data_IF_491793719684
#
_entry.id   IF_491793719684
#
_cell.length_a   1.000
_cell.length_b   1.000
_cell.length_c   1.000
_cell.angle_alpha   90.00
_cell.angle_beta   90.00
_cell.angle_gamma   90.00
#
_symmetry.space_group_name_H-M   'P 1'
#
loop_
_entity.id
_entity.type
_entity.pdbx_description
1 polymer ?
#
# COMPACT_ATOMS: atom_id res chain seq x y z
N UNK A 1 2.21 1.14 9.33
CA UNK A 1 0.91 0.04 8.94
C UNK A 1 1.06 -1.02 9.98
N UNK A 2 -0.41 -1.00 9.92
CA UNK A 2 -0.91 -2.09 11.48
C UNK A 2 -0.58 -3.13 11.52
N UNK A 3 0.02 -4.34 10.56
CA UNK A 3 0.35 -5.22 10.67
C UNK A 3 1.64 -5.46 10.82
N UNK A 4 2.38 -4.83 9.31
CA UNK A 4 3.41 -5.06 8.87
C UNK A 4 4.77 -3.76 9.35
N UNK A 5 4.82 -3.96 10.59
CA UNK A 5 5.46 -2.66 11.21
C UNK A 5 7.04 -3.13 10.35
N UNK A 6 7.30 -1.31 10.54
CA UNK A 6 8.52 -1.15 9.87
C UNK A 6 9.83 -2.43 10.56
N UNK A 7 9.72 -2.47 12.02
CA UNK A 7 10.83 -3.11 12.39
C UNK A 7 10.50 -4.80 11.86
N UNK A 8 9.49 -5.33 11.69
CA UNK A 8 9.09 -6.41 10.79
C UNK A 8 9.73 -6.66 9.81
N UNK A 9 9.37 -6.18 9.04
CA UNK A 9 9.91 -5.71 7.90
C UNK A 9 11.50 -5.61 7.20
N UNK A 10 12.42 -4.53 8.52
CA UNK A 10 13.59 -5.04 8.45
C UNK A 10 14.25 -6.22 8.88
N UNK A 11 13.74 -6.95 10.02
CA UNK A 11 14.07 -8.23 10.20
C UNK A 11 13.82 -9.27 8.72
N UNK A 12 12.61 -9.05 8.02
CA UNK A 12 12.65 -9.87 6.82
C UNK A 12 13.20 -9.68 5.92
N UNK A 13 14.05 -8.54 6.14
CA UNK A 13 15.02 -8.16 4.34
C UNK A 13 16.77 -8.62 5.24
N UNK A 14 17.14 -8.18 6.34
CA UNK A 14 18.27 -7.99 7.22
C UNK A 14 18.71 -8.31 8.06
N UNK A 15 17.59 -9.71 8.47
CA UNK A 15 18.50 -10.18 9.72
C UNK A 15 17.99 -11.70 9.94
N UNK A 16 18.47 -12.38 10.16
CA UNK A 16 17.91 -14.04 10.60
C UNK A 16 17.39 -13.86 11.94
N UNK A 17 16.12 -13.83 12.29
CA UNK A 17 15.91 -13.59 14.11
C UNK A 17 15.06 -14.89 14.16
N UNK A 18 15.60 -15.68 14.97
CA UNK A 18 14.45 -16.55 15.94
C UNK A 18 13.20 -16.17 16.27
N UNK A 19 11.89 -17.36 15.82
CA UNK A 19 10.46 -15.99 16.17
C UNK A 19 9.70 -15.47 15.12
N UNK A 20 10.89 -15.13 13.84
CA UNK A 20 10.52 -13.86 12.87
C UNK A 20 9.49 -14.80 12.03
N UNK A 21 9.78 -15.65 11.75
CA UNK A 21 8.32 -16.56 11.12
C UNK A 21 6.91 -16.62 11.68
N UNK A 22 7.28 -16.80 12.61
CA UNK A 22 6.13 -16.84 14.00
C UNK A 22 5.39 -15.63 13.67
N UNK A 23 6.23 -14.60 14.27
CA UNK A 23 5.56 -13.31 14.04
C UNK A 23 5.12 -12.92 12.61
N UNK A 24 5.80 -13.04 11.88
CA UNK A 24 5.60 -13.00 10.10
C UNK A 24 3.94 -13.81 9.85
N UNK A 25 4.12 -14.76 10.42
CA UNK A 25 2.68 -15.72 10.14
C UNK A 25 1.32 -15.03 10.84
N UNK A 26 2.29 -14.59 12.10
CA UNK A 26 0.57 -13.84 13.06
C UNK A 26 0.46 -12.51 12.15
N UNK A 27 0.87 -11.87 11.74
CA UNK A 27 0.79 -10.66 11.09
C UNK A 27 -0.30 -11.23 9.62
N UNK A 28 0.00 -12.13 8.85
CA UNK A 28 -0.65 -12.53 7.77
C UNK A 28 -1.72 -12.61 8.36
N UNK A 29 -1.85 -13.47 9.29
CA UNK A 29 -2.97 -13.98 9.46
C UNK A 29 -4.32 -12.95 10.40
N UNK A 30 -3.62 -12.02 10.65
CA UNK A 30 -4.22 -11.00 11.55
C UNK A 30 -4.80 -9.88 10.24
N UNK A 31 -3.87 -10.05 9.09
CA UNK A 31 -4.20 -8.83 8.33
C UNK A 31 -5.17 -9.72 7.23
N UNK A 32 -4.93 -10.86 6.89
CA UNK A 32 -6.06 -11.27 6.06
C UNK A 32 -7.77 -11.52 6.90
N UNK A 33 -8.03 -11.76 8.25
CA UNK A 33 -8.63 -11.68 9.30
C UNK A 33 -9.67 -9.92 8.72
N UNK A 34 -8.60 -8.75 8.89
CA UNK A 34 -8.90 -7.34 8.55
C UNK A 34 -9.77 -7.43 7.26
N UNK A 35 -8.83 -8.11 5.92
CA UNK A 35 -9.92 -8.28 4.42
C UNK A 35 -10.27 -8.49 4.20
N UNK A 36 -11.03 -9.49 5.15
CA UNK A 36 -12.22 -10.28 5.12
C UNK A 36 -13.37 -9.28 4.91
N UNK A 37 -13.37 -8.25 6.02
CA UNK A 37 -14.02 -7.00 6.06
C UNK A 37 -14.12 -6.41 4.75
N UNK A 38 -13.22 -5.81 4.15
CA UNK A 38 -13.51 -5.64 3.30
C UNK A 38 -14.17 -6.25 1.75
N UNK A 39 -14.36 -7.38 1.80
CA UNK A 39 -15.20 -8.16 0.74
C UNK A 39 -16.74 -7.40 0.77
N UNK A 40 -16.67 -7.46 -0.40
CA UNK A 40 -18.21 -6.83 -0.90
C UNK A 40 -18.07 -5.23 -0.55
N UNK A 41 -17.13 -4.61 -0.26
CA UNK A 41 -17.11 -3.11 0.25
C UNK A 41 -16.32 -3.06 -1.23
N UNK A 42 -15.12 -3.13 -1.43
CA UNK A 42 -14.44 -2.91 -2.54
C UNK A 42 -14.87 -4.59 -3.71
N UNK A 43 -14.65 -3.57 -4.96
CA UNK A 43 -14.59 -4.87 -6.60
C UNK A 43 -13.82 -5.99 -6.02
N UNK A 44 -14.44 -6.74 -6.43
CA UNK A 44 -13.32 -8.12 -6.48
C UNK A 44 -11.99 -7.66 -7.06
N UNK A 45 -12.13 -7.38 -8.01
CA UNK A 45 -10.48 -7.02 -8.42
C UNK A 45 -8.98 -6.29 -7.69
N UNK A 46 -9.57 -5.17 -6.34
CA UNK A 46 -9.73 -4.83 -5.09
C UNK A 46 -8.99 -5.63 -4.64
N UNK A 47 -9.84 -6.59 -3.51
CA UNK A 47 -10.09 -7.27 -3.14
C UNK A 47 -8.79 -8.61 -3.30
N UNK A 48 -8.66 -9.16 -4.60
CA UNK A 48 -7.63 -9.96 -5.27
C UNK A 48 -6.61 -9.50 -5.41
N UNK A 49 -5.87 -8.12 -5.35
CA UNK A 49 -5.15 -7.17 -5.62
C UNK A 49 -4.36 -6.86 -4.24
N UNK A 50 -5.06 -7.27 -2.58
CA UNK A 50 -4.78 -6.99 -1.93
C UNK A 50 -4.62 -8.27 -1.21
N UNK A 51 -5.36 -9.35 -1.56
CA UNK A 51 -5.04 -10.89 -0.78
C UNK A 51 -3.66 -11.17 -1.68
N UNK A 52 -3.66 -11.22 -2.61
CA UNK A 52 -2.76 -11.93 -3.08
C UNK A 52 -1.52 -11.29 -3.16
N UNK A 53 -1.23 -10.34 -2.93
CA UNK A 53 -0.04 -9.38 -2.46
C UNK A 53 0.64 -8.92 -3.63
N UNK A 54 -0.05 -8.61 -5.08
CA UNK A 54 -0.01 -8.40 -6.25
C UNK A 54 1.06 -7.26 -6.42
N UNK A 55 0.82 -6.09 -5.60
CA UNK A 55 1.66 -5.41 -4.96
C UNK A 55 3.17 -5.57 -5.33
N UNK A 56 3.50 -6.47 -4.26
CA UNK A 56 4.78 -6.92 -4.37
C UNK A 56 5.67 -7.31 -5.54
N UNK A 57 7.03 -6.49 -5.33
CA UNK A 57 7.93 -6.43 -6.95
C UNK A 57 7.00 -5.51 -8.20
N UNK A 58 6.04 -4.74 -7.25
CA UNK A 58 5.67 -4.23 -8.69
C UNK A 58 6.16 -2.90 -8.78
N UNK A 59 6.39 -2.18 -9.82
CA UNK A 59 7.58 -1.00 -10.18
C UNK A 59 6.83 -0.31 -9.97
N UNK A 60 6.62 0.98 -9.35
CA UNK A 60 6.03 2.69 -9.25
C UNK A 60 6.49 3.58 -10.62
N UNK A 61 5.36 3.39 -12.05
CA UNK A 61 6.02 4.15 -12.68
C UNK A 61 5.46 5.46 -12.68
N UNK A 62 4.41 6.32 -11.31
CA UNK A 62 4.01 7.49 -10.97
C UNK A 62 2.93 7.52 -10.52
N UNK A 63 2.52 8.79 -9.94
CA UNK A 63 1.43 9.34 -9.53
C UNK A 63 1.08 10.55 -10.11
N UNK A 64 -0.64 10.98 -10.54
CA UNK A 64 -1.26 12.02 -10.42
C UNK A 64 -2.18 12.81 -9.80
N UNK A 65 -2.53 13.51 -8.81
CA UNK A 65 -2.96 13.96 -7.85
C UNK A 65 -4.02 14.91 -8.42
N UNK A 66 -5.17 14.58 -8.92
CA UNK A 66 -6.45 15.74 -9.08
C UNK A 66 -7.12 16.52 -8.31
N UNK A 67 -6.93 17.53 -8.20
CA UNK A 67 -7.05 18.87 -6.97
C UNK A 67 -8.93 19.11 -7.73
N UNK A 68 -9.69 19.03 -6.24
CA UNK A 68 -11.13 19.90 -6.61
C UNK A 68 -10.88 21.36 -7.13
N UNK A 69 -12.32 22.45 -7.59
CA UNK A 69 -12.00 23.52 -7.95
C UNK A 69 -11.31 24.20 -7.16
N UNK A 70 -11.52 24.40 -5.59
CA UNK A 70 -10.44 25.07 -4.87
C UNK A 70 -9.31 24.87 -4.48
N UNK A 71 -8.21 23.88 -5.38
CA UNK A 71 -7.04 23.17 -4.96
C UNK A 71 -6.65 23.21 -3.63
N UNK A 72 -7.79 23.10 -2.80
CA UNK A 72 -7.30 22.48 -1.08
C UNK A 72 -7.17 21.57 -0.86
N UNK A 73 -7.49 20.34 -1.09
CA UNK A 73 -7.62 18.64 -1.36
C UNK A 73 -7.75 18.66 -2.53
N UNK A 74 -6.87 17.16 -2.60
CA UNK A 74 -6.77 15.96 -3.59
C UNK A 74 -8.31 15.64 -3.58
N UNK A 75 -8.58 15.06 -5.11
CA UNK A 75 -10.16 14.68 -5.14
C UNK A 75 -10.07 13.41 -5.72
N UNK A 76 -9.23 13.18 -6.36
CA UNK A 76 -8.44 11.80 -6.77
C UNK A 76 -6.83 11.80 -6.68
N UNK A 77 -6.30 10.94 -6.61
CA UNK A 77 -5.17 10.09 -6.61
C UNK A 77 -4.96 9.24 -7.38
N UNK A 78 -4.22 8.98 -8.52
CA UNK A 78 -4.01 7.53 -9.31
C UNK A 78 -2.66 7.28 -9.45
N UNK A 79 -2.23 5.82 -8.88
CA UNK A 79 -0.68 5.58 -8.57
C UNK A 79 -0.54 4.09 -9.85
N UNK A 80 0.27 4.25 -10.75
CA UNK A 80 0.58 4.04 -11.54
C UNK A 80 1.68 2.96 -11.51
N UNK A 81 1.53 1.28 -11.63
CA UNK A 81 2.42 0.42 -11.66
C UNK A 81 2.82 -0.94 -12.37
N UNK A 82 3.99 -1.00 -13.13
CA UNK A 82 4.00 -2.48 -13.85
C UNK A 82 4.79 -3.66 -13.11
N UNK A 83 4.81 -4.53 -13.84
CA UNK A 83 5.41 -5.48 -13.25
C UNK A 83 5.48 -6.88 -14.41
N UNK A 84 4.21 -6.59 -14.89
CA UNK A 84 4.02 -8.07 -16.36
C UNK A 84 3.55 -6.98 -17.13
N UNK A 85 2.47 -6.16 -16.92
CA UNK A 85 1.76 -5.16 -17.63
C UNK A 85 1.14 -3.81 -16.57
N UNK A 86 1.38 -2.69 -17.46
CA UNK A 86 0.85 -1.10 -16.53
C UNK A 86 -0.44 -1.54 -16.01
N UNK A 87 -0.77 -1.38 -14.65
CA UNK A 87 -1.91 -0.92 -13.95
C UNK A 87 -1.93 0.36 -13.32
N UNK A 88 -2.87 0.51 -13.03
CA UNK A 88 -3.50 2.32 -12.47
C UNK A 88 -4.48 1.32 -11.20
N UNK A 89 -4.03 2.17 -10.01
CA UNK A 89 -5.15 2.26 -9.23
C UNK A 89 -5.16 3.83 -8.67
N UNK A 90 -6.94 3.98 -8.70
CA UNK A 90 -7.15 5.41 -9.28
C UNK A 90 -8.26 5.23 -7.77
N UNK A 91 -7.86 6.40 -6.72
CA UNK A 91 -8.61 6.58 -5.32
C UNK A 91 -9.51 7.80 -5.80
N UNK A 92 -10.69 7.20 -5.37
CA UNK A 92 -11.63 8.66 -5.08
C UNK A 92 -12.00 8.92 -4.10
N UNK A 93 -12.39 10.09 -3.86
CA UNK A 93 -13.18 11.13 -2.89
C UNK A 93 -11.93 11.03 -1.77
N UNK A 94 -10.76 11.25 -1.72
CA UNK A 94 -9.57 11.55 -1.21
C UNK A 94 -9.94 12.72 0.62
N UNK A 95 -9.58 11.56 1.58
CA UNK A 95 -9.98 12.55 2.84
C UNK A 95 -8.62 12.48 3.79
N UNK A 96 -7.40 11.90 3.22
CA UNK A 96 -6.44 12.46 3.59
C UNK A 96 -5.13 11.73 2.48
N UNK A 97 -4.17 12.16 2.25
CA UNK A 97 -2.97 11.66 2.13
C UNK A 97 -1.51 12.38 2.15
N UNK A 98 -0.98 11.41 2.76
CA UNK A 98 0.42 11.55 3.44
C UNK A 98 1.48 10.88 2.32
N UNK A 99 2.79 11.84 1.87
CA UNK A 99 3.87 11.02 1.60
C UNK A 99 4.82 11.44 2.48
N UNK A 100 5.94 9.84 3.19
CA UNK A 100 6.83 10.13 3.74
C UNK A 100 7.97 9.30 3.25
N UNK A 101 9.24 9.79 3.57
CA UNK A 101 10.67 9.55 2.74
C UNK A 101 11.58 9.63 3.98
N UNK A 102 12.04 8.54 4.48
CA UNK A 102 13.28 8.71 5.27
C UNK A 102 14.44 7.95 4.76
N UNK A 103 15.36 8.34 4.00
CA UNK A 103 16.60 8.08 3.58
C UNK A 103 17.30 7.11 4.55
N UNK A 104 17.33 7.66 5.89
CA UNK A 104 18.34 6.99 7.08
C UNK A 104 17.25 5.39 7.16
N UNK A 105 16.41 5.11 6.70
CA UNK A 105 15.58 3.45 7.03
C UNK A 105 16.03 2.78 5.85
N UNK A 106 16.66 3.38 5.09
CA UNK A 106 17.50 2.22 3.65
C UNK A 106 18.41 1.36 4.04
N UNK A 107 18.10 -0.10 4.04
CA UNK A 107 19.15 -1.07 3.72
C UNK A 107 19.35 -1.14 2.48
N UNK A 108 18.28 -0.86 2.11
CA UNK A 108 18.17 -1.20 0.24
C UNK A 108 18.70 0.18 -0.35
N UNK A 109 20.25 0.00 -0.30
CA UNK A 109 21.21 0.69 -1.16
C UNK A 109 20.96 0.88 -2.85
N UNK A 110 20.53 1.64 -3.20
CA UNK A 110 20.99 2.00 -5.06
C UNK A 110 19.65 1.89 -6.11
N UNK A 111 17.91 1.80 -5.41
CA UNK A 111 16.99 1.84 -6.78
C UNK A 111 16.04 2.66 -6.55
N UNK A 112 15.88 4.19 -6.49
CA UNK A 112 14.46 4.89 -6.20
C UNK A 112 13.58 4.71 -5.60
N UNK A 113 12.36 5.22 -6.14
CA UNK A 113 10.89 4.97 -5.28
C UNK A 113 10.88 3.37 -6.46
N UNK A 114 11.03 2.51 -6.28
CA UNK A 114 10.78 1.22 -7.85
C UNK A 114 10.35 0.82 -7.66
N UNK A 115 10.25 -0.39 -6.27
CA UNK A 115 9.21 -1.38 -6.17
C UNK A 115 8.37 -1.31 -4.80
N UNK A 116 7.12 -1.33 -4.96
CA UNK A 116 6.62 -1.73 -3.83
C UNK A 116 7.14 -3.11 -3.37
N UNK A 117 7.50 -2.50 -2.03
CA UNK A 117 7.46 -4.24 -1.15
C UNK A 117 6.62 -4.56 -0.59
N UNK A 118 5.75 -3.51 0.10
CA UNK A 118 4.45 -3.85 0.82
C UNK A 118 3.39 -3.18 0.43
N UNK A 119 2.17 -3.69 0.70
CA UNK A 119 0.84 -3.24 0.92
C UNK A 119 -0.23 -3.45 1.48
N UNK A 120 -0.82 -2.52 2.66
CA UNK A 120 -2.04 -2.75 3.21
C UNK A 120 -3.78 -1.82 3.09
N UNK A 121 -4.17 -2.94 3.00
CA UNK A 121 -5.73 -2.04 2.55
C UNK A 121 -6.38 -2.78 3.72
N UNK A 122 -6.84 -1.37 4.86
CA UNK A 122 -7.56 -1.77 5.56
C UNK A 122 -8.76 -0.85 5.60
N UNK A 123 -9.99 -1.30 6.22
CA UNK A 123 -11.34 -0.24 6.94
C UNK A 123 -10.64 0.68 8.25
N UNK A 124 -10.99 1.62 7.73
CA UNK A 124 -11.13 2.70 8.52
C UNK A 124 -12.23 2.81 9.37
N UNK A 125 -13.55 3.11 9.14
CA UNK A 125 -15.00 2.69 9.29
C UNK A 125 -15.70 2.52 8.18
N UNK A 126 -16.38 2.68 8.31
CA UNK A 126 -18.12 1.81 7.54
C UNK A 126 -18.19 2.61 5.90
N UNK A 127 -17.22 4.22 5.81
CA UNK A 127 -17.43 4.58 4.24
C UNK A 127 -15.82 4.36 3.72
N UNK A 128 -14.92 4.33 4.67
CA UNK A 128 -13.66 4.61 4.83
C UNK A 128 -12.20 3.92 4.78
N UNK A 129 -11.51 3.53 3.99
CA UNK A 129 -10.23 2.91 3.59
C UNK A 129 -9.46 3.53 3.51
N UNK A 130 -8.63 2.90 4.06
CA UNK A 130 -6.83 2.93 4.10
C UNK A 130 -5.96 2.02 2.83
N UNK A 131 -5.58 2.81 2.37
CA UNK A 131 -4.04 2.16 1.89
C UNK A 131 -2.70 2.15 1.76
N UNK A 132 -1.67 1.43 2.66
CA UNK A 132 -0.82 1.95 2.66
C UNK A 132 0.17 1.09 2.17
N UNK A 133 1.30 1.82 1.52
CA UNK A 133 2.29 1.60 0.42
C UNK A 133 3.79 1.69 1.11
N UNK A 134 4.91 0.80 1.16
CA UNK A 134 6.01 1.11 1.37
C UNK A 134 6.92 0.46 0.20
N UNK A 135 7.52 1.77 -0.67
CA UNK A 135 8.49 1.62 -1.53
C UNK A 135 9.85 1.04 -1.04
N UNK A 136 11.00 0.62 -2.11
CA UNK A 136 12.47 -0.37 -1.68
C UNK A 136 13.26 0.97 -1.26
N UNK A 137 12.68 2.36 -1.70
CA UNK A 137 13.59 3.98 -1.13
C UNK A 137 13.13 4.01 0.12
N UNK A 138 12.17 3.49 0.80
CA UNK A 138 11.62 3.49 2.41
C UNK A 138 10.68 4.79 2.16
N UNK A 139 10.13 5.19 1.10
CA UNK A 139 8.82 6.10 1.03
C UNK A 139 7.93 4.94 1.31
N UNK A 140 7.03 5.49 1.69
CA UNK A 140 5.53 5.32 1.96
C UNK A 140 4.48 6.56 1.40
N UNK A 141 3.22 5.88 0.94
CA UNK A 141 2.22 6.62 0.31
C UNK A 141 1.44 6.21 1.78
N UNK A 142 0.44 6.49 1.83
CA UNK A 142 -0.85 6.64 3.13
C UNK A 142 -1.99 7.16 2.35
N UNK A 143 -3.05 6.18 2.11
CA UNK A 143 -3.85 7.14 1.06
C UNK A 143 -5.24 6.89 1.93
N UNK A 144 -6.24 8.07 2.29
CA UNK A 144 -7.61 7.49 2.79
C UNK A 144 -8.62 7.67 2.24
N UNK A 145 -9.55 7.18 1.75
CA UNK A 145 -10.79 7.55 0.23
C UNK A 145 -11.32 6.87 0.54
N UNK A 146 -12.53 7.00 0.00
CA UNK A 146 -14.26 6.11 0.09
C UNK A 146 -14.31 5.04 -1.39
N UNK A 147 -13.65 5.68 -2.10
CA UNK A 147 -13.44 4.93 -3.57
C UNK A 147 -12.11 4.50 -4.05
N UNK A 148 -11.88 3.00 -4.27
CA UNK A 148 -11.04 2.41 -5.14
C UNK A 148 -11.65 1.86 -6.20
N UNK A 149 -10.13 1.96 -7.54
CA UNK A 149 -10.41 0.98 -9.05
C UNK A 149 -9.24 0.81 -9.38
N UNK A 150 -8.96 -0.46 -9.49
CA UNK A 150 -8.35 -1.07 -10.84
C UNK A 150 -8.53 -1.24 -12.16
N UNK A 151 -7.33 -0.25 -12.72
CA UNK A 151 -7.40 -0.11 -14.81
C UNK A 151 -6.33 -1.08 -15.09
N UNK A 152 -5.97 -1.73 -16.02
CA UNK A 152 -5.29 -2.29 -16.53
C UNK A 152 -5.13 -1.66 -17.98
#
# INVERSE_FOLDING_TARGET
MKFFTDELLNQSIFEEHEGHEERWNEAVRNYRASLELLKGKVSKAVWEMAYNNALHDATFLGMTIEHGKLKSRPTTIEVTFERKKAFQIRYGKISQFKLTYNESVTGINHLGINDCIYSELLEVDEKLISHELIFASGAKFFIQFEKIIIKK
#
